data_IF_644678325700
#
_entry.id   IF_644678325700
#
_cell.length_a   1.000
_cell.length_b   1.000
_cell.length_c   1.000
_cell.angle_alpha   90.00
_cell.angle_beta   90.00
_cell.angle_gamma   90.00
#
_symmetry.space_group_name_H-M   'P 1'
#
loop_
_entity.id
_entity.type
_entity.pdbx_description
1 polymer ?
#
# COMPACT_ATOMS: atom_id res chain seq x y z
N UNK A 1 -56.96 -26.68 -16.30
CA UNK A 1 -57.67 -25.55 -16.03
C UNK A 1 -56.25 -24.83 -15.67
N UNK A 2 -55.90 -24.19 -16.63
CA UNK A 2 -55.59 -22.48 -17.28
C UNK A 2 -55.12 -21.33 -15.67
N UNK A 3 -54.66 -20.98 -16.00
CA UNK A 3 -53.82 -19.58 -16.73
C UNK A 3 -52.59 -18.92 -16.90
N UNK A 4 -51.91 -18.97 -17.77
CA UNK A 4 -50.58 -18.26 -17.87
C UNK A 4 -51.15 -16.30 -17.80
N UNK A 5 -50.19 -15.96 -18.06
CA UNK A 5 -49.50 -14.47 -18.05
C UNK A 5 -49.33 -13.37 -18.01
N UNK A 6 -48.54 -12.71 -17.30
CA UNK A 6 -48.68 -11.39 -17.48
C UNK A 6 -47.24 -10.49 -17.59
N UNK A 7 -46.79 -11.00 -18.93
CA UNK A 7 -45.78 -9.82 -19.80
C UNK A 7 -46.32 -7.84 -19.15
N UNK A 8 -45.00 -7.37 -19.01
CA UNK A 8 -45.38 -6.12 -18.99
C UNK A 8 -44.18 -5.24 -19.69
N UNK A 9 -44.29 -5.04 -21.02
CA UNK A 9 -43.27 -4.74 -21.34
C UNK A 9 -44.07 -3.29 -21.26
N UNK A 10 -42.86 -2.05 -21.10
CA UNK A 10 -43.06 -0.87 -21.58
C UNK A 10 -41.50 0.25 -22.48
N UNK A 11 -42.33 0.46 -23.70
CA UNK A 11 -41.25 0.84 -24.64
C UNK A 11 -41.84 2.69 -24.79
N UNK A 12 -40.57 3.03 -24.88
CA UNK A 12 -40.43 4.37 -25.62
C UNK A 12 -41.05 5.47 -25.30
N UNK A 13 -40.34 6.78 -25.00
CA UNK A 13 -40.42 8.05 -25.73
C UNK A 13 -39.81 8.76 -25.56
N UNK A 14 -39.36 9.38 -27.12
CA UNK A 14 -38.42 10.00 -27.68
C UNK A 14 -38.72 11.07 -28.01
N UNK A 15 -37.58 12.40 -27.73
CA UNK A 15 -37.49 13.52 -28.39
C UNK A 15 -37.89 14.32 -27.63
N UNK A 16 -36.59 15.61 -27.41
CA UNK A 16 -36.76 16.75 -27.57
C UNK A 16 -35.73 17.16 -27.80
N UNK A 17 -35.42 18.10 -28.92
CA UNK A 17 -34.33 18.67 -29.53
C UNK A 17 -34.65 20.48 -28.92
N UNK A 18 -33.34 20.75 -28.83
CA UNK A 18 -33.58 22.56 -28.24
C UNK A 18 -32.15 23.01 -28.62
N UNK A 19 -32.85 23.70 -29.93
CA UNK A 19 -32.08 24.74 -30.34
C UNK A 19 -30.64 25.67 -30.20
N UNK A 20 -30.05 25.59 -30.81
CA UNK A 20 -28.66 26.38 -30.83
C UNK A 20 -29.47 28.12 -30.90
N UNK A 21 -28.71 28.93 -29.95
CA UNK A 21 -29.19 30.24 -30.33
C UNK A 21 -27.55 30.93 -30.57
N UNK A 22 -27.23 31.31 -31.50
CA UNK A 22 -25.98 32.15 -31.65
C UNK A 22 -26.43 33.62 -31.21
N UNK A 23 -25.45 34.22 -30.45
CA UNK A 23 -25.68 35.81 -30.13
C UNK A 23 -24.08 36.35 -30.00
N UNK A 24 -23.97 36.86 -31.27
CA UNK A 24 -22.40 37.79 -31.46
C UNK A 24 -22.59 39.12 -30.48
N UNK A 25 -21.44 39.68 -30.36
CA UNK A 25 -20.47 40.92 -30.06
C UNK A 25 -20.78 41.49 -29.07
N UNK A 26 -20.25 42.44 -28.50
CA UNK A 26 -18.79 42.83 -28.68
C UNK A 26 -17.80 43.31 -27.68
N UNK A 27 -16.45 43.12 -27.94
CA UNK A 27 -15.75 43.86 -26.90
C UNK A 27 -15.96 44.96 -25.84
N UNK A 28 -15.41 45.01 -25.13
CA UNK A 28 -15.41 45.91 -24.04
C UNK A 28 -14.05 45.67 -23.60
N UNK A 29 -13.13 46.67 -23.82
CA UNK A 29 -11.91 46.61 -23.46
C UNK A 29 -11.90 47.38 -21.69
N UNK A 30 -11.96 47.12 -20.48
CA UNK A 30 -11.92 47.94 -19.74
C UNK A 30 -10.46 46.97 -18.28
N UNK A 31 -9.17 48.15 -18.68
CA UNK A 31 -8.16 48.09 -17.77
C UNK A 31 -8.70 48.52 -16.11
N UNK A 32 -8.40 47.30 -15.37
CA UNK A 32 -8.59 47.63 -13.96
C UNK A 32 -6.80 47.42 -13.53
N UNK A 33 -6.58 48.68 -12.90
CA UNK A 33 -5.06 48.66 -12.38
C UNK A 33 -5.28 47.74 -10.97
N UNK A 34 -3.97 47.79 -10.88
CA UNK A 34 -3.40 47.05 -9.61
C UNK A 34 -3.11 47.97 -8.59
N UNK A 35 -3.86 47.33 -7.62
CA UNK A 35 -3.45 47.21 -6.25
C UNK A 35 -4.14 46.90 -4.91
N UNK A 36 -4.18 45.40 -4.67
CA UNK A 36 -4.33 44.74 -3.38
C UNK A 36 -2.97 43.48 -2.97
N UNK A 37 -2.79 44.57 -2.46
CA UNK A 37 -1.43 42.98 -1.43
C UNK A 37 -2.01 42.73 -0.61
N UNK A 38 -2.48 41.42 -0.60
CA UNK A 38 -2.50 40.21 -0.12
C UNK A 38 -1.27 40.00 0.68
N UNK A 39 -1.63 40.34 2.39
CA UNK A 39 -0.10 40.18 3.18
C UNK A 39 -0.10 38.20 3.03
N UNK A 40 0.87 37.72 2.37
CA UNK A 40 1.12 36.10 2.29
C UNK A 40 2.06 36.07 3.89
N UNK A 41 0.76 35.71 4.86
CA UNK A 41 1.49 34.72 5.92
C UNK A 41 2.34 33.79 5.75
N UNK A 42 3.70 34.65 5.82
CA UNK A 42 4.98 33.56 5.95
C UNK A 42 5.22 32.57 7.06
N UNK A 43 4.88 31.10 6.34
CA UNK A 43 5.18 30.02 7.47
C UNK A 43 6.92 30.40 7.50
N UNK A 44 7.47 29.95 8.42
CA UNK A 44 9.00 30.14 9.14
C UNK A 44 9.67 28.91 8.00
N UNK A 45 10.12 29.52 6.98
CA UNK A 45 11.20 28.75 6.51
C UNK A 45 12.30 28.36 7.50
N UNK A 46 11.98 26.48 8.22
CA UNK A 46 13.28 26.08 8.52
C UNK A 46 14.20 25.56 7.23
N UNK A 47 15.03 26.38 7.31
CA UNK A 47 16.37 26.21 6.30
C UNK A 47 16.99 25.06 7.21
N UNK A 48 16.68 23.81 7.09
CA UNK A 48 17.57 22.89 7.22
C UNK A 48 18.51 22.88 5.85
N UNK A 49 19.70 23.24 6.51
CA UNK A 49 21.16 23.01 5.96
C UNK A 49 21.75 21.57 5.78
N UNK A 50 20.89 21.00 4.50
CA UNK A 50 21.41 19.37 4.25
C UNK A 50 23.04 19.65 4.31
N UNK A 51 23.66 18.44 4.54
CA UNK A 51 25.49 18.21 4.13
C UNK A 51 24.94 17.76 2.82
N UNK A 52 25.87 18.73 2.24
CA UNK A 52 26.42 18.28 0.78
C UNK A 52 27.74 17.13 0.40
N UNK A 53 27.53 16.35 0.18
CA UNK A 53 28.01 14.86 -0.01
C UNK A 53 27.54 14.01 0.82
N UNK A 54 26.77 13.00 0.78
CA UNK A 54 26.12 11.71 1.34
C UNK A 54 26.57 10.69 0.57
N UNK A 55 27.90 10.02 1.36
CA UNK A 55 28.51 9.10 1.54
C UNK A 55 27.43 8.16 1.82
N UNK A 56 26.47 7.63 0.57
CA UNK A 56 25.06 6.39 1.07
C UNK A 56 26.10 5.54 1.76
N UNK A 57 25.79 4.70 3.13
CA UNK A 57 25.97 4.01 3.70
C UNK A 57 25.03 3.24 4.30
N UNK A 58 25.06 1.85 4.20
CA UNK A 58 23.72 1.15 4.18
C UNK A 58 23.75 1.03 5.60
N UNK A 59 22.63 1.13 6.67
CA UNK A 59 22.05 0.57 7.93
C UNK A 59 23.39 -0.29 8.30
N UNK A 60 23.91 0.12 9.40
CA UNK A 60 24.71 -0.75 10.42
C UNK A 60 23.88 -2.15 10.63
N UNK A 61 22.86 -2.03 10.88
CA UNK A 61 22.02 -3.43 11.10
C UNK A 61 21.13 -3.94 9.47
N UNK A 62 21.68 -3.75 8.56
CA UNK A 62 21.42 -4.00 7.24
C UNK A 62 21.25 -5.76 7.44
N UNK A 63 19.87 -5.81 6.46
CA UNK A 63 19.54 -7.09 6.62
C UNK A 63 19.80 -7.79 5.37
N UNK A 64 19.51 -9.53 5.49
CA UNK A 64 19.12 -9.74 3.71
C UNK A 64 17.68 -9.30 2.86
N UNK A 65 18.48 -8.27 2.38
CA UNK A 65 17.30 -6.87 1.75
C UNK A 65 17.62 -6.74 0.47
N UNK A 66 17.15 -6.33 -0.18
CA UNK A 66 17.63 -5.52 -1.61
C UNK A 66 17.81 -4.05 -1.29
N UNK A 67 18.97 -3.27 -1.46
CA UNK A 67 18.49 -1.98 -0.97
C UNK A 67 18.84 -1.08 -2.19
N UNK A 68 17.78 -0.46 -3.05
CA UNK A 68 18.04 0.54 -3.80
C UNK A 68 18.70 1.51 -3.72
N UNK A 69 19.81 1.77 -4.41
CA UNK A 69 20.69 3.14 -4.49
C UNK A 69 20.50 3.97 -5.23
N UNK A 70 21.38 4.71 -5.81
CA UNK A 70 21.05 6.13 -6.42
C UNK A 70 19.89 5.99 -7.87
N UNK A 71 20.50 4.93 -8.56
CA UNK A 71 19.56 4.94 -10.43
C UNK A 71 19.70 3.63 -10.62
N UNK A 72 18.78 2.55 -9.91
CA UNK A 72 18.60 1.15 -10.02
C UNK A 72 18.38 1.26 -11.97
N UNK A 73 19.09 0.31 -12.65
CA UNK A 73 18.97 0.08 -14.29
C UNK A 73 17.85 -1.14 -14.04
N UNK A 74 18.06 -1.98 -13.17
CA UNK A 74 16.90 -3.36 -13.06
C UNK A 74 16.82 -3.76 -11.48
N UNK A 75 15.73 -4.10 -11.58
CA UNK A 75 15.35 -4.50 -9.62
C UNK A 75 15.77 -6.43 -10.08
N UNK A 76 16.32 -6.96 -9.05
CA UNK A 76 16.56 -8.34 -8.78
C UNK A 76 15.26 -8.95 -8.39
N UNK A 77 15.49 -10.01 -9.16
CA UNK A 77 14.62 -11.22 -8.68
C UNK A 77 15.16 -11.79 -7.80
N UNK A 78 13.85 -11.95 -6.58
CA UNK A 78 13.81 -13.11 -5.32
C UNK A 78 13.06 -12.67 -4.42
N UNK A 79 13.09 -14.03 -3.79
CA UNK A 79 12.38 -13.51 -2.22
C UNK A 79 12.77 -12.83 -0.89
N UNK A 80 12.76 -11.71 -1.84
CA UNK A 80 13.83 -10.44 -0.31
C UNK A 80 13.22 -9.44 0.01
N UNK A 81 12.73 -8.53 0.99
CA UNK A 81 12.20 -7.39 1.02
C UNK A 81 13.31 -6.46 0.16
N UNK A 82 12.25 -5.29 -0.53
CA UNK A 82 13.08 -4.53 -0.94
C UNK A 82 12.81 -3.09 -0.48
N UNK A 83 13.82 -2.33 0.09
CA UNK A 83 13.48 -0.85 0.27
C UNK A 83 14.09 0.04 -0.31
N UNK A 84 14.19 1.21 -0.30
CA UNK A 84 14.95 2.38 -0.82
C UNK A 84 15.98 3.14 0.28
N UNK A 85 17.08 3.45 0.16
CA UNK A 85 18.11 4.33 0.98
C UNK A 85 17.95 5.85 0.97
N UNK A 86 16.55 6.20 -0.04
CA UNK A 86 16.44 7.31 -0.22
C UNK A 86 14.78 7.84 -0.14
N UNK A 87 14.49 8.74 0.84
CA UNK A 87 13.20 9.06 0.83
C UNK A 87 12.91 9.76 -0.41
N UNK A 88 11.32 10.05 -1.19
CA UNK A 88 11.08 10.70 -2.20
C UNK A 88 11.66 11.94 -2.19
N UNK A 89 11.89 12.61 -0.94
CA UNK A 89 12.40 14.05 -0.80
C UNK A 89 14.22 14.18 -1.20
N UNK A 90 14.87 13.45 -0.61
CA UNK A 90 15.93 13.03 -0.85
C UNK A 90 16.24 12.74 -2.26
N UNK A 91 15.61 11.96 -2.73
CA UNK A 91 15.73 12.03 -4.44
C UNK A 91 15.16 12.79 -4.92
N UNK A 92 14.11 13.67 -4.72
CA UNK A 92 14.21 14.86 -5.17
C UNK A 92 15.33 16.15 -5.45
N UNK A 93 15.83 16.26 -4.69
CA UNK A 93 16.95 17.37 -3.52
C UNK A 93 17.99 16.26 -4.27
N UNK A 94 18.24 15.52 -4.53
CA UNK A 94 19.86 14.91 -5.72
C UNK A 94 19.44 14.36 -7.03
N UNK A 95 18.06 14.80 -7.61
CA UNK A 95 18.26 15.22 -8.77
C UNK A 95 18.02 13.21 -9.28
N UNK A 96 17.76 12.81 -8.43
CA UNK A 96 18.12 11.22 -8.11
C UNK A 96 16.28 10.45 -9.22
N UNK A 97 16.53 9.45 -9.90
CA UNK A 97 14.97 9.02 -10.36
C UNK A 97 14.16 8.32 -9.50
N UNK A 98 12.80 8.84 -9.59
CA UNK A 98 11.72 8.47 -8.74
C UNK A 98 11.07 7.31 -9.56
N UNK A 99 11.42 7.14 -10.57
CA UNK A 99 10.13 6.00 -11.06
C UNK A 99 10.96 5.00 -10.73
N UNK A 100 10.49 3.39 -11.00
CA UNK A 100 11.36 2.43 -10.82
C UNK A 100 11.27 1.89 -12.24
N UNK A 101 12.47 1.14 -12.34
CA UNK A 101 12.26 0.25 -14.02
C UNK A 101 11.16 -0.62 -14.34
N UNK A 102 10.68 -1.13 -15.41
CA UNK A 102 9.97 -2.58 -15.56
C UNK A 102 10.91 -3.44 -14.50
N UNK A 103 9.94 -4.54 -14.00
CA UNK A 103 9.61 -5.27 -13.43
C UNK A 103 8.81 -6.76 -14.06
N UNK A 104 9.12 -8.17 -14.12
CA UNK A 104 8.35 -8.81 -14.31
C UNK A 104 8.46 -9.84 -13.09
N UNK A 105 6.26 -9.56 -12.87
CA UNK A 105 5.66 -10.72 -12.15
C UNK A 105 6.30 -11.84 -11.64
N UNK A 106 6.53 -12.43 -10.82
CA UNK A 106 6.78 -13.76 -10.00
C UNK A 106 5.86 -14.37 -10.18
N UNK A 107 5.02 -15.08 -10.91
CA UNK A 107 4.28 -16.13 -10.76
C UNK A 107 4.94 -18.05 -10.75
N UNK A 108 4.53 -18.45 -9.52
CA UNK A 108 4.89 -19.61 -9.26
C UNK A 108 3.88 -20.86 -9.48
N UNK A 109 4.24 -21.91 -9.18
CA UNK A 109 3.25 -22.89 -9.34
C UNK A 109 2.07 -22.98 -7.59
N UNK A 110 2.72 -22.78 -6.69
CA UNK A 110 2.05 -22.39 -5.33
C UNK A 110 2.46 -21.47 -4.68
N UNK A 111 2.40 -20.12 -4.43
CA UNK A 111 2.86 -19.02 -3.46
C UNK A 111 1.89 -18.26 -3.09
N UNK A 112 2.03 -17.96 -1.48
CA UNK A 112 1.65 -17.58 -1.01
C UNK A 112 2.06 -16.07 -0.07
N UNK A 113 1.70 -15.32 0.09
CA UNK A 113 2.17 -13.87 0.73
C UNK A 113 1.40 -13.59 1.98
N UNK A 114 1.94 -14.18 3.00
CA UNK A 114 1.37 -13.58 4.45
C UNK A 114 1.29 -11.75 4.44
N UNK A 115 0.49 -11.76 4.79
CA UNK A 115 -0.03 -9.54 5.12
C UNK A 115 -0.61 -9.71 5.94
N UNK A 116 -0.07 -8.33 6.69
CA UNK A 116 -0.89 -7.77 7.87
C UNK A 116 -0.96 -6.22 7.51
N UNK A 117 -1.84 -5.77 8.26
CA UNK A 117 -2.22 -4.60 8.25
C UNK A 117 -2.96 -3.58 9.17
N UNK A 118 -2.42 -2.53 9.52
CA UNK A 118 -2.64 -1.39 10.50
C UNK A 118 -1.76 -1.49 12.20
N UNK A 119 -1.00 -2.14 11.97
CA UNK A 119 0.25 -2.62 12.30
C UNK A 119 1.44 -1.43 13.10
N UNK A 120 2.27 -1.44 13.23
CA UNK A 120 2.65 -2.20 14.63
C UNK A 120 1.80 -2.05 15.74
N UNK A 121 1.13 -3.30 16.65
CA UNK A 121 0.59 -2.97 17.55
C UNK A 121 1.18 -3.65 18.30
N UNK A 122 1.30 -3.22 19.96
CA UNK A 122 1.83 -3.82 21.34
C UNK A 122 1.11 -5.23 21.89
N UNK A 123 -0.12 -5.58 21.48
CA UNK A 123 -0.74 -6.98 21.34
C UNK A 123 -0.52 -7.83 20.42
N UNK A 124 -0.90 -7.51 19.50
CA UNK A 124 -0.96 -8.07 18.53
C UNK A 124 0.13 -8.80 17.46
N UNK A 125 1.17 -7.96 17.30
CA UNK A 125 2.53 -7.63 16.03
C UNK A 125 3.64 -8.63 16.92
N UNK A 126 4.06 -8.45 18.18
CA UNK A 126 4.78 -9.41 18.78
C UNK A 126 4.39 -10.90 18.80
N UNK A 127 3.58 -11.41 18.87
CA UNK A 127 3.12 -12.67 19.08
C UNK A 127 3.15 -13.07 17.43
N UNK A 128 2.72 -12.40 16.68
CA UNK A 128 2.95 -12.99 15.22
C UNK A 128 3.90 -12.79 14.66
N UNK A 129 5.12 -12.05 14.97
CA UNK A 129 6.43 -12.25 14.70
C UNK A 129 6.77 -13.52 14.94
N UNK A 130 6.75 -13.77 16.76
CA UNK A 130 7.22 -14.96 17.04
C UNK A 130 6.75 -16.48 16.68
N UNK A 131 5.18 -16.21 16.35
CA UNK A 131 4.82 -17.41 15.61
C UNK A 131 5.87 -17.71 13.74
N UNK A 132 5.71 -16.60 13.02
CA UNK A 132 6.57 -16.12 12.13
C UNK A 132 7.71 -17.21 12.58
N UNK A 133 8.77 -16.52 13.44
CA UNK A 133 9.77 -17.00 13.58
C UNK A 133 10.17 -18.82 13.99
N UNK A 134 8.74 -19.25 14.54
CA UNK A 134 9.17 -20.21 15.23
C UNK A 134 8.37 -21.17 13.81
N UNK A 135 8.17 -20.89 12.55
CA UNK A 135 7.86 -21.49 11.70
C UNK A 135 9.17 -21.66 10.42
N UNK A 136 10.08 -20.44 10.37
CA UNK A 136 10.78 -20.01 9.79
C UNK A 136 10.29 -19.26 7.98
N UNK A 137 9.38 -18.36 8.46
CA UNK A 137 8.81 -17.76 7.42
C UNK A 137 8.75 -16.23 7.57
N UNK A 138 8.69 -15.49 6.19
CA UNK A 138 9.11 -14.23 6.58
C UNK A 138 7.79 -13.70 5.51
N UNK A 139 6.99 -12.90 6.28
CA UNK A 139 5.81 -11.97 6.15
C UNK A 139 6.11 -10.55 5.03
N UNK A 140 4.71 -9.71 4.72
CA UNK A 140 4.72 -8.32 5.06
C UNK A 140 4.19 -7.56 5.38
N UNK A 141 4.48 -6.32 6.46
CA UNK A 141 3.79 -5.50 7.26
C UNK A 141 3.46 -4.50 6.82
N UNK A 142 2.19 -4.02 6.08
CA UNK A 142 1.54 -2.67 5.98
C UNK A 142 1.36 -1.60 7.11
N UNK A 143 2.34 -1.27 7.65
CA UNK A 143 2.41 -0.31 8.61
C UNK A 143 1.68 1.20 8.57
N UNK A 144 1.23 1.17 9.81
CA UNK A 144 1.08 2.91 10.28
C UNK A 144 1.55 4.04 10.86
N UNK A 145 2.07 4.91 9.99
CA UNK A 145 2.66 5.43 10.72
C UNK A 145 2.69 6.14 12.03
N UNK A 146 1.35 6.37 12.57
CA UNK A 146 1.16 7.11 13.77
C UNK A 146 1.53 5.95 14.52
N UNK A 147 1.47 4.51 14.85
CA UNK A 147 1.30 3.45 15.21
C UNK A 147 3.15 3.23 15.40
N UNK A 148 3.94 3.63 14.41
CA UNK A 148 5.40 3.26 14.26
C UNK A 148 5.80 4.07 15.57
N UNK A 149 5.30 5.59 15.37
CA UNK A 149 5.56 6.57 16.53
C UNK A 149 5.39 5.82 17.87
N UNK A 150 4.30 5.50 17.98
CA UNK A 150 3.94 4.88 19.50
C UNK A 150 4.68 3.78 19.86
N UNK A 151 4.88 3.11 18.92
CA UNK A 151 5.93 1.43 18.78
C UNK A 151 6.65 1.25 18.42
N UNK A 152 8.51 2.40 17.75
CA UNK A 152 9.29 2.34 16.94
C UNK A 152 9.95 1.02 17.17
N UNK A 153 9.89 0.26 17.93
CA UNK A 153 10.63 -1.10 18.40
C UNK A 153 10.34 -2.02 18.11
N UNK A 154 9.03 -2.13 17.62
CA UNK A 154 7.86 -3.02 16.89
C UNK A 154 9.07 -2.97 15.53
N UNK A 155 8.48 -2.05 15.16
CA UNK A 155 9.16 -1.51 13.72
C UNK A 155 10.27 -2.46 13.46
N UNK A 156 11.49 -2.25 14.16
CA UNK A 156 12.67 -2.26 14.25
C UNK A 156 12.40 -3.70 14.38
N UNK A 157 11.74 -4.17 15.12
CA UNK A 157 12.26 -6.15 14.85
C UNK A 157 11.28 -6.32 13.90
N UNK A 158 10.39 -5.99 13.19
CA UNK A 158 10.00 -6.48 11.73
C UNK A 158 10.90 -6.29 10.72
N UNK A 159 11.74 -5.43 10.86
CA UNK A 159 13.09 -5.05 9.90
C UNK A 159 14.16 -5.98 9.93
N UNK A 160 14.65 -6.52 11.21
CA UNK A 160 15.64 -7.18 11.89
C UNK A 160 15.29 -8.50 11.58
N UNK A 161 14.02 -8.85 11.85
CA UNK A 161 13.77 -10.18 11.25
C UNK A 161 13.73 -10.55 9.95
N UNK A 162 13.72 -9.85 9.14
CA UNK A 162 13.69 -10.06 7.95
C UNK A 162 12.71 -9.72 7.08
N UNK A 163 11.80 -9.22 7.76
CA UNK A 163 10.29 -9.07 7.35
C UNK A 163 9.85 -7.99 6.51
N UNK A 164 9.08 -7.93 4.92
CA UNK A 164 9.26 -6.77 4.32
C UNK A 164 8.13 -6.06 4.79
N UNK A 165 8.58 -4.44 4.75
CA UNK A 165 7.60 -3.51 5.13
C UNK A 165 6.98 -2.75 4.41
N UNK A 166 5.32 -2.79 4.14
CA UNK A 166 4.96 -1.65 3.51
C UNK A 166 4.52 -0.60 3.89
N UNK A 167 4.06 0.58 3.36
CA UNK A 167 3.29 1.90 4.02
C UNK A 167 1.92 1.77 3.99
N UNK A 168 1.02 1.70 5.07
CA UNK A 168 -0.44 1.58 5.15
C UNK A 168 -0.50 3.61 5.42
N UNK A 169 -0.23 4.10 5.10
CA UNK A 169 -0.40 5.64 5.39
C UNK A 169 -0.12 6.02 6.91
N UNK A 170 -0.43 7.36 6.71
CA UNK A 170 0.18 8.06 8.28
C UNK A 170 -0.79 7.42 9.50
N UNK A 171 -2.27 8.00 9.22
CA UNK A 171 -3.50 7.81 10.39
C UNK A 171 -4.77 6.61 9.86
N UNK A 172 -4.81 6.53 8.84
CA UNK A 172 -5.31 5.59 8.64
C UNK A 172 -7.31 6.10 8.43
N UNK A 173 -7.20 7.59 7.85
CA UNK A 173 -7.89 8.19 8.20
C UNK A 173 -8.68 8.58 6.92
N UNK A 174 -9.56 7.92 6.03
CA UNK A 174 -10.03 7.86 4.85
C UNK A 174 -10.28 8.84 4.89
N UNK A 175 -11.15 9.59 5.65
CA UNK A 175 -11.52 11.01 4.73
C UNK A 175 -10.99 12.17 4.74
N UNK A 176 -9.37 12.18 5.19
CA UNK A 176 -8.37 12.61 4.77
C UNK A 176 -7.45 12.27 3.58
N UNK A 177 -7.07 10.83 3.56
CA UNK A 177 -6.22 10.45 2.36
C UNK A 177 -7.43 10.47 1.20
N UNK A 178 -8.09 10.16 0.84
CA UNK A 178 -9.12 9.98 -0.02
C UNK A 178 -9.52 11.27 -0.54
N UNK A 179 -9.08 12.45 -0.14
CA UNK A 179 -9.66 13.59 -0.32
C UNK A 179 -9.03 14.23 -2.15
N UNK A 180 -7.93 13.77 -1.98
CA UNK A 180 -6.83 13.83 -3.34
C UNK A 180 -5.71 12.73 -3.84
N UNK A 181 -5.16 12.54 -4.87
CA UNK A 181 -4.19 12.03 -4.60
C UNK A 181 -2.88 12.29 -4.15
N UNK A 182 -3.08 13.85 -3.95
CA UNK A 182 -1.70 14.50 -3.45
C UNK A 182 -2.04 14.71 -1.85
N UNK A 183 -2.88 14.23 -1.64
CA UNK A 183 -3.17 13.99 0.37
C UNK A 183 -2.99 12.20 0.48
N UNK A 184 -3.37 11.91 -0.15
CA UNK A 184 -2.65 10.23 -0.15
C UNK A 184 -1.30 10.10 -0.21
N UNK A 185 -0.61 10.78 -1.22
CA UNK A 185 1.17 10.60 -1.17
C UNK A 185 1.69 11.30 -0.21
N UNK A 186 1.10 12.24 0.15
CA UNK A 186 1.34 12.82 2.12
C UNK A 186 1.63 12.43 2.77
N UNK A 187 0.46 11.50 2.97
CA UNK A 187 0.78 10.50 4.37
C UNK A 187 1.52 9.83 3.86
N UNK A 188 1.52 8.90 2.89
CA UNK A 188 2.87 7.63 2.77
C UNK A 188 3.81 8.66 2.62
N UNK A 189 4.49 9.42 2.12
CA UNK A 189 5.51 10.79 2.41
C UNK A 189 5.90 10.43 3.95
N UNK A 190 5.08 11.19 4.50
CA UNK A 190 5.13 11.19 6.00
C UNK A 190 5.64 10.03 6.60
N UNK A 191 4.57 8.76 6.31
CA UNK A 191 5.08 7.34 6.80
C UNK A 191 6.35 6.69 6.50
N UNK A 192 6.91 7.46 5.28
CA UNK A 192 8.20 6.90 4.74
C UNK A 192 9.56 7.80 5.58
N UNK A 193 9.07 9.21 6.11
CA UNK A 193 10.35 9.24 6.70
C UNK A 193 10.60 9.13 8.19
N UNK A 194 9.68 8.58 8.79
CA UNK A 194 9.32 7.75 10.09
C UNK A 194 9.57 6.32 10.09
N UNK A 195 9.74 5.61 8.95
CA UNK A 195 10.24 4.16 8.92
C UNK A 195 11.58 4.28 8.52
N UNK A 196 11.83 5.34 7.81
CA UNK A 196 13.50 5.78 7.60
C UNK A 196 14.02 5.68 9.33
N UNK A 197 13.94 7.19 9.76
CA UNK A 197 14.26 7.10 11.02
C UNK A 197 14.70 6.16 11.78
N UNK A 198 13.37 4.85 12.11
CA UNK A 198 13.78 3.97 12.71
C UNK A 198 14.28 2.94 11.95
N UNK A 199 14.36 2.64 10.60
CA UNK A 199 14.88 1.27 10.13
C UNK A 199 16.40 2.19 9.08
N UNK A 200 16.57 3.53 8.90
CA UNK A 200 17.62 3.63 8.14
C UNK A 200 17.12 3.78 6.49
N UNK A 201 16.04 2.99 6.35
CA UNK A 201 15.45 2.84 5.41
C UNK A 201 13.88 3.66 4.56
N UNK A 202 13.37 3.29 3.71
CA UNK A 202 11.92 3.47 3.65
C UNK A 202 11.37 2.54 2.48
N UNK A 203 10.14 2.07 2.78
CA UNK A 203 9.45 1.07 1.83
C UNK A 203 8.90 1.88 0.27
N UNK A 204 8.88 1.31 -0.55
CA UNK A 204 8.42 1.69 -1.86
C UNK A 204 6.89 0.82 -2.30
N UNK A 205 6.67 -0.23 -1.59
CA UNK A 205 5.72 -0.61 -1.46
C UNK A 205 4.34 0.30 -0.09
N UNK A 206 3.30 0.04 -1.22
CA UNK A 206 2.28 0.63 -0.15
C UNK A 206 0.75 -0.24 -0.33
N UNK A 207 0.21 -0.16 0.32
CA UNK A 207 -1.27 -0.57 0.70
C UNK A 207 -2.39 0.35 0.90
N UNK A 208 -3.39 0.64 0.14
CA UNK A 208 -4.73 1.66 0.41
C UNK A 208 -5.40 0.76 1.16
N UNK A 209 -5.32 1.90 2.31
CA UNK A 209 -6.37 1.60 3.56
C UNK A 209 -7.88 1.45 2.99
N UNK A 210 -8.28 0.19 3.68
CA UNK A 210 -9.90 -0.66 2.46
C UNK A 210 -9.64 -0.80 1.57
N UNK A 211 -8.53 -0.99 0.50
CA UNK A 211 -7.98 -1.12 -0.63
C UNK A 211 -8.15 0.13 -1.72
N UNK A 212 -7.57 0.24 -3.13
CA UNK A 212 -7.54 0.88 -4.03
C UNK A 212 -8.73 0.71 -5.12
N UNK A 213 -9.59 -0.09 -4.50
CA UNK A 213 -11.23 -0.48 -5.50
C UNK A 213 -12.27 0.71 -5.17
N UNK A 214 -12.56 0.97 -6.35
CA UNK A 214 -13.53 2.21 -5.56
C UNK A 214 -13.17 3.81 -5.15
N UNK A 215 -11.76 3.68 -4.81
CA UNK A 215 -10.65 4.93 -4.02
C UNK A 215 -10.19 5.41 -5.08
N UNK A 216 -9.27 4.79 -5.65
CA UNK A 216 -8.48 5.12 -6.93
C UNK A 216 -8.53 5.64 -8.24
N UNK A 217 -8.57 6.70 -8.64
CA UNK A 217 -8.47 7.24 -9.79
C UNK A 217 -7.66 7.03 -10.99
N UNK A 218 -6.98 7.03 -11.93
CA UNK A 218 -6.33 7.28 -12.74
C UNK A 218 -5.84 8.06 -12.19
N UNK A 219 -5.86 9.56 -11.80
CA UNK A 219 -5.19 10.50 -11.15
C UNK A 219 -3.63 9.89 -10.01
N UNK A 220 -4.32 8.79 -9.00
CA UNK A 220 -3.81 7.94 -7.97
C UNK A 220 -2.57 7.49 -8.41
N UNK A 221 -3.13 6.01 -9.52
CA UNK A 221 -2.06 5.42 -10.01
C UNK A 221 -0.99 6.25 -10.90
N UNK A 222 -1.10 7.06 -11.87
CA UNK A 222 0.22 8.04 -12.29
C UNK A 222 0.55 8.62 -11.31
N UNK A 223 0.27 9.21 -9.95
CA UNK A 223 0.64 10.12 -9.08
C UNK A 223 1.79 9.11 -8.38
N UNK A 224 1.41 7.78 -7.65
CA UNK A 224 1.88 6.99 -7.38
C UNK A 224 3.21 6.51 -8.07
N UNK A 225 3.19 6.24 -9.74
CA UNK A 225 3.98 5.58 -10.44
C UNK A 225 5.19 6.60 -10.46
N UNK A 226 4.74 7.66 -11.14
CA UNK A 226 5.81 8.86 -11.03
C UNK A 226 6.37 9.32 -9.62
N UNK A 227 6.07 9.07 -8.58
CA UNK A 227 7.09 8.56 -7.27
C UNK A 227 7.50 7.45 -7.16
N UNK A 228 7.01 6.61 -7.83
CA UNK A 228 8.42 5.12 -7.59
C UNK A 228 7.24 4.52 -6.75
N UNK A 229 6.08 4.73 -6.26
CA UNK A 229 5.11 3.55 -5.30
C UNK A 229 4.74 2.65 -5.98
N UNK A 230 4.51 1.29 -5.57
CA UNK A 230 4.06 0.41 -5.94
C UNK A 230 2.98 -0.20 -4.69
N UNK A 231 1.89 0.01 -5.71
CA UNK A 231 0.32 0.45 -4.75
C UNK A 231 0.21 -2.10 -4.66
N UNK A 232 0.24 -2.34 -3.93
CA UNK A 232 -0.44 -3.62 -3.58
C UNK A 232 -1.44 -4.58 -2.71
N UNK A 233 -2.47 -4.31 -3.39
CA UNK A 233 -3.54 -5.17 -2.95
C UNK A 233 -3.78 -6.71 -1.94
N UNK A 234 -5.03 -7.49 -2.47
CA UNK A 234 -4.79 -8.95 -2.39
C UNK A 234 -6.41 -9.51 -2.95
N UNK A 235 -5.87 -10.76 -2.83
CA UNK A 235 -6.95 -11.70 -3.74
C UNK A 235 -7.67 -13.22 -2.83
N UNK A 236 -7.10 -12.88 -1.75
CA UNK A 236 -7.94 -13.78 -0.47
C UNK A 236 -7.89 -12.94 0.72
N UNK A 237 -9.24 -12.69 1.61
CA UNK A 237 -9.32 -12.11 2.46
C UNK A 237 -9.91 -13.07 3.65
N UNK A 238 -9.00 -12.88 4.15
CA UNK A 238 -9.42 -13.71 5.64
C UNK A 238 -10.53 -13.52 6.79
N UNK A 239 -11.21 -12.26 6.18
CA UNK A 239 -12.42 -11.63 7.22
C UNK A 239 -12.13 -11.46 8.54
N UNK A 240 -11.20 -11.52 8.91
CA UNK A 240 -11.14 -10.67 10.23
C UNK A 240 -11.24 -9.52 10.77
N UNK A 241 -11.07 -8.25 9.60
CA UNK A 241 -11.50 -7.00 9.54
C UNK A 241 -12.71 -7.32 10.24
N UNK A 242 -14.10 -8.08 10.33
CA UNK A 242 -15.21 -8.32 10.84
C UNK A 242 -15.35 -8.64 11.59
N UNK A 243 -13.69 -8.94 12.49
CA UNK A 243 -13.90 -9.61 14.16
C UNK A 243 -14.18 -11.28 13.96
N UNK A 244 -14.11 -11.60 13.55
CA UNK A 244 -14.15 -13.18 12.89
C UNK A 244 -13.56 -14.37 13.39
N UNK A 245 -14.10 -15.25 14.51
CA UNK A 245 -12.87 -15.80 15.07
C UNK A 245 -12.07 -16.66 14.24
N UNK A 246 -11.13 -17.72 15.03
CA UNK A 246 -9.80 -18.01 14.71
C UNK A 246 -10.33 -19.15 13.36
N UNK A 247 -11.48 -19.77 14.30
CA UNK A 247 -11.74 -20.62 13.20
C UNK A 247 -12.46 -20.06 11.74
N UNK A 248 -13.42 -19.62 11.94
CA UNK A 248 -13.77 -18.74 10.76
C UNK A 248 -12.63 -17.86 9.97
N UNK A 249 -11.65 -17.31 10.32
CA UNK A 249 -10.67 -16.98 9.68
C UNK A 249 -10.21 -18.08 8.38
N UNK A 250 -9.17 -19.08 9.37
CA UNK A 250 -8.90 -20.33 8.89
C UNK A 250 -10.18 -20.94 7.62
N UNK A 251 -11.59 -20.71 8.21
CA UNK A 251 -12.20 -21.37 6.72
C UNK A 251 -12.35 -20.47 5.35
N UNK A 252 -12.53 -18.79 5.88
CA UNK A 252 -12.58 -18.33 4.71
C UNK A 252 -11.63 -18.20 3.74
N UNK A 253 -10.15 -19.03 4.16
CA UNK A 253 -9.08 -18.81 3.47
C UNK A 253 -8.85 -20.29 2.59
N UNK A 254 -9.12 -20.54 3.27
CA UNK A 254 -9.79 -22.28 2.91
C UNK A 254 -9.97 -22.33 1.66
N UNK A 255 -11.69 -22.10 1.81
CA UNK A 255 -12.70 -22.04 0.61
C UNK A 255 -12.24 -21.57 -0.35
N UNK A 256 -11.73 -19.73 -0.14
CA UNK A 256 -11.39 -19.08 -1.47
C UNK A 256 -10.06 -19.80 -2.44
N UNK A 257 -9.11 -20.58 -1.33
CA UNK A 257 -8.02 -21.45 -2.13
C UNK A 257 -8.54 -22.84 -2.73
N UNK A 258 -9.51 -22.99 -2.73
CA UNK A 258 -10.48 -23.88 -3.32
C UNK A 258 -10.20 -23.93 -5.06
N UNK A 259 -10.16 -22.40 -5.11
CA UNK A 259 -9.99 -21.58 -6.91
C UNK A 259 -8.47 -21.44 -7.00
N UNK A 260 -7.77 -23.03 -8.10
CA UNK A 260 -6.48 -23.09 -8.21
C UNK A 260 -6.15 -21.61 -8.93
N UNK A 261 -6.74 -21.05 -9.84
CA UNK A 261 -6.01 -19.87 -10.18
C UNK A 261 -5.65 -18.84 -9.14
N UNK A 262 -5.76 -18.92 -8.14
CA UNK A 262 -5.15 -17.81 -6.95
C UNK A 262 -3.58 -18.33 -6.58
N UNK A 263 -3.47 -19.80 -6.81
CA UNK A 263 -2.29 -20.71 -6.43
C UNK A 263 -1.12 -20.21 -6.83
N UNK A 264 -0.88 -19.15 -7.77
CA UNK A 264 0.34 -19.11 -8.54
C UNK A 264 0.90 -17.39 -7.50
N UNK A 265 -0.11 -17.06 -7.18
CA UNK A 265 0.03 -15.45 -5.79
C UNK A 265 -0.76 -15.56 -5.01
N UNK A 266 -1.28 -16.01 -4.60
CA UNK A 266 -2.01 -16.01 -3.27
C UNK A 266 -1.66 -14.86 -2.17
N UNK A 267 -1.92 -13.64 -2.14
CA UNK A 267 -1.97 -12.35 -1.02
C UNK A 267 -2.89 -12.58 -0.22
N UNK A 268 -3.21 -12.76 1.11
CA UNK A 268 -3.91 -13.07 2.09
C UNK A 268 -3.46 -11.72 3.18
N UNK A 269 -5.15 -10.62 2.94
CA UNK A 269 -5.25 -9.93 3.67
C UNK A 269 -5.41 -10.41 4.98
N UNK A 270 -4.58 -10.37 6.23
CA UNK A 270 -5.00 -9.87 7.45
C UNK A 270 -4.59 -8.78 8.37
N UNK A 271 -4.62 -8.68 9.92
CA UNK A 271 -4.25 -7.60 9.93
C UNK A 271 -4.09 -7.46 11.61
N UNK A 272 -2.83 -6.89 12.10
CA UNK A 272 -1.89 -7.16 13.22
C UNK A 272 -2.53 -5.98 14.19
N UNK A 273 -3.15 -5.11 13.46
CA UNK A 273 -3.07 -3.81 14.70
C UNK A 273 -4.27 -4.33 15.76
N UNK A 274 -4.79 -3.15 16.39
CA UNK A 274 -5.62 -3.02 17.88
C UNK A 274 -7.07 -4.09 17.28
N UNK A 275 -7.25 -4.91 18.47
CA UNK A 275 -8.28 -5.77 18.50
C UNK A 275 -8.43 -7.03 17.26
N UNK A 276 -7.18 -7.60 16.98
CA UNK A 276 -7.25 -9.02 15.94
C UNK A 276 -6.36 -9.70 16.44
N UNK A 277 -6.92 -9.93 18.07
CA UNK A 277 -5.82 -11.09 18.17
C UNK A 277 -6.65 -12.38 17.85
N UNK A 278 -7.30 -12.74 17.02
CA UNK A 278 -8.03 -14.14 16.67
C UNK A 278 -7.20 -14.22 15.49
N UNK A 279 -6.91 -13.69 14.88
CA UNK A 279 -5.99 -13.12 13.53
C UNK A 279 -4.33 -13.52 14.83
N UNK A 280 -4.12 -13.63 15.15
CA UNK A 280 -3.23 -14.40 16.00
C UNK A 280 -3.00 -15.91 16.39
N UNK A 281 -4.49 -16.15 16.82
CA UNK A 281 -4.40 -17.43 17.28
C UNK A 281 -4.79 -18.37 16.08
N UNK A 282 -5.57 -17.47 14.66
CA UNK A 282 -4.96 -18.51 13.62
C UNK A 282 -4.00 -18.62 13.21
N UNK A 283 -3.04 -17.95 12.85
CA UNK A 283 -1.79 -17.77 12.71
C UNK A 283 -1.07 -19.55 12.11
N UNK A 284 -0.84 -20.00 13.47
CA UNK A 284 -0.56 -21.43 13.41
C UNK A 284 -1.53 -22.37 12.22
N UNK A 285 -2.76 -22.42 12.46
CA UNK A 285 -3.41 -23.20 11.17
C UNK A 285 -3.65 -22.70 10.11
N UNK A 286 -3.13 -21.12 9.90
CA UNK A 286 -3.09 -20.92 8.20
C UNK A 286 -1.31 -21.13 7.56
N UNK A 287 -0.43 -20.75 8.35
CA UNK A 287 0.75 -21.38 7.80
C UNK A 287 0.70 -22.88 7.96
N UNK A 288 0.08 -23.76 8.88
CA UNK A 288 -0.16 -24.99 8.75
C UNK A 288 -0.71 -25.81 7.20
N UNK A 289 -1.75 -24.90 6.86
CA UNK A 289 -2.42 -25.19 5.68
C UNK A 289 -1.91 -25.03 4.38
N UNK A 290 -0.85 -23.94 4.39
CA UNK A 290 -0.21 -23.82 2.93
C UNK A 290 0.84 -24.75 3.15
N UNK A 291 1.39 -24.86 3.96
CA UNK A 291 2.96 -25.64 4.37
C UNK A 291 2.45 -27.52 3.96
N UNK A 292 1.50 -27.78 4.15
CA UNK A 292 1.14 -29.05 4.15
C UNK A 292 0.65 -29.10 2.87
N UNK A 293 0.25 -28.35 1.97
CA UNK A 293 0.05 -28.15 0.54
C UNK A 293 1.57 -28.04 -0.21
N UNK A 294 2.47 -27.53 0.35
CA UNK A 294 3.60 -27.28 -0.54
C UNK A 294 3.94 -25.75 -0.99
N UNK A 295 3.27 -24.83 -0.21
CA UNK A 295 3.09 -22.99 -0.92
C UNK A 295 4.49 -23.01 -0.50
N UNK A 296 5.24 -22.17 -1.33
CA UNK A 296 6.61 -21.47 -1.31
C UNK A 296 5.76 -19.96 -0.78
N UNK A 297 6.48 -19.66 0.61
CA UNK A 297 6.07 -18.33 1.17
C UNK A 297 7.03 -17.34 0.89
N UNK A 298 6.65 -16.08 0.56
CA UNK A 298 7.29 -15.30 -0.59
C UNK A 298 6.44 -13.75 0.74
N UNK A 299 8.04 -12.78 0.68
CA UNK A 299 7.31 -11.15 0.84
C UNK A 299 7.46 -10.94 0.11
N UNK A 300 6.39 -9.97 0.26
CA UNK A 300 5.65 -8.60 -1.23
C UNK A 300 6.94 -8.11 -1.42
N UNK A 301 7.36 -7.93 -2.55
CA UNK A 301 8.20 -6.69 -3.33
C UNK A 301 7.94 -6.34 -4.57
N UNK A 302 8.71 -5.75 -5.26
CA UNK A 302 8.47 -5.41 -6.64
C UNK A 302 7.48 -6.78 -7.81
N UNK A 303 7.75 -7.75 -7.81
CA UNK A 303 7.76 -8.87 -8.40
C UNK A 303 6.59 -9.37 -8.25
N UNK A 304 6.03 -9.07 -7.27
CA UNK A 304 4.72 -9.09 -6.64
C UNK A 304 3.31 -8.77 -7.54
N UNK A 305 2.78 -10.21 -8.07
CA UNK A 305 1.88 -9.63 -9.06
C UNK A 305 0.52 -8.97 -8.52
N UNK A 306 0.21 -8.16 -9.47
CA UNK A 306 -0.78 -7.69 -9.36
C UNK A 306 -2.30 -8.80 -8.74
N UNK A 307 -2.90 -8.49 -8.01
CA UNK A 307 -4.16 -9.37 -6.88
C UNK A 307 -5.27 -9.60 -8.28
N UNK A 308 -5.29 -8.88 -9.33
CA UNK A 308 -6.08 -8.88 -10.25
C UNK A 308 -5.97 -8.51 -11.40
#
# INVERSE_FOLDING_TARGET
>A
MKNKPGFFLIVCGLSAVCLIILASSPLALLAFSNNDTAAAVGLPAHQESFPAESNYTLPNDAIDAYYLNENPEYLPAGNKPVYDVFTVTERQHQGLALGLPPVTPYYGTKVVYLTFDDGPDLENTPPILDILKKHNIKATFFVVGSQIEKHPEILRRIYQEGHAIGNHSYNHVYRELYQSANSYVSQLRHTDEIIKQVTGVRSRISRAPGGSAGSFTKEYWETLSRLGYVEIGWNISSGDASREKAGQIMRNIAFQMESKHLWSHAIVLMHDGRGHSETVKALPAIIKFYQDRHFEFRVVNFETPSPW
#
